data_IF_756027719026
#
_entry.id   IF_756027719026
#
_cell.length_a   1.000
_cell.length_b   1.000
_cell.length_c   1.000
_cell.angle_alpha   90.00
_cell.angle_beta   90.00
_cell.angle_gamma   90.00
#
_symmetry.space_group_name_H-M   'P 1'
#
loop_
_entity.id
_entity.type
_entity.pdbx_description
1 polymer ?
#
# COMPACT_ATOMS: atom_id res chain seq x y z
N UNK A 1 -3.41 -21.89 21.14
CA UNK A 1 -2.87 -20.66 20.23
C UNK A 1 -2.01 -19.58 21.17
N UNK A 2 -0.89 -19.39 20.26
CA UNK A 2 0.32 -19.04 21.07
C UNK A 2 -0.34 -17.46 21.13
N UNK A 3 0.09 -16.70 22.18
CA UNK A 3 0.21 -15.37 22.47
C UNK A 3 1.02 -14.30 22.46
N UNK A 4 0.99 -13.09 22.08
CA UNK A 4 1.95 -12.33 22.15
C UNK A 4 1.81 -11.24 23.38
N UNK A 5 2.56 -11.19 23.98
CA UNK A 5 2.61 -9.76 25.27
C UNK A 5 4.09 -9.16 25.35
N UNK A 6 3.63 -7.87 24.86
CA UNK A 6 5.08 -6.32 24.92
C UNK A 6 4.90 -6.22 26.36
N UNK A 7 5.69 -6.25 27.01
CA UNK A 7 6.52 -5.76 28.15
C UNK A 7 6.97 -4.47 28.34
N UNK A 8 6.23 -3.36 29.37
CA UNK A 8 7.21 -2.05 28.82
C UNK A 8 7.03 -1.26 27.48
N UNK A 9 5.99 -1.32 26.72
CA UNK A 9 5.85 -0.81 25.34
C UNK A 9 5.21 0.60 26.32
N UNK A 10 6.45 1.56 25.34
CA UNK A 10 6.55 2.76 25.18
C UNK A 10 5.25 3.98 25.29
N UNK A 11 4.73 4.78 26.01
CA UNK A 11 3.26 5.09 26.00
C UNK A 11 3.07 5.98 24.93
N UNK A 12 4.43 6.68 24.32
CA UNK A 12 4.05 7.28 22.53
C UNK A 12 3.98 6.11 21.93
N UNK A 13 4.16 5.24 21.58
CA UNK A 13 3.95 4.02 20.71
C UNK A 13 2.69 3.20 21.05
N UNK A 14 2.13 3.20 22.08
CA UNK A 14 0.43 2.95 22.70
C UNK A 14 -0.08 3.64 22.18
N UNK A 15 -0.13 5.41 22.38
CA UNK A 15 -0.76 6.53 22.19
C UNK A 15 -1.36 6.38 20.62
N UNK A 16 0.13 5.91 19.64
CA UNK A 16 0.01 5.72 18.47
C UNK A 16 -0.98 4.54 18.15
N UNK A 17 -0.19 3.36 18.38
CA UNK A 17 -1.30 1.98 18.18
C UNK A 17 -2.64 2.48 18.44
N UNK A 18 -2.73 3.06 19.59
CA UNK A 18 -4.67 2.84 19.81
C UNK A 18 -5.10 4.13 18.83
N UNK A 19 -4.69 5.09 18.30
CA UNK A 19 -5.47 6.05 17.36
C UNK A 19 -5.35 5.73 15.76
N UNK A 20 -4.31 4.54 15.64
CA UNK A 20 -4.39 3.65 14.02
C UNK A 20 -5.52 2.68 13.93
N UNK A 21 -6.09 2.24 15.52
CA UNK A 21 -7.14 1.11 15.92
C UNK A 21 -8.36 1.72 15.66
N UNK A 22 -8.26 2.92 15.87
CA UNK A 22 -9.42 3.72 16.25
C UNK A 22 -10.05 4.29 14.47
N UNK A 23 -8.59 4.85 13.81
CA UNK A 23 -9.06 5.22 12.37
C UNK A 23 -9.41 4.26 11.81
N UNK A 24 -8.24 3.26 12.03
CA UNK A 24 -9.15 1.98 10.95
C UNK A 24 -10.31 0.90 10.99
N UNK A 25 -11.47 1.74 12.64
CA UNK A 25 -12.24 0.76 13.07
C UNK A 25 -11.82 -0.91 13.76
N UNK A 26 -10.72 -0.48 13.96
CA UNK A 26 -10.27 -1.88 14.60
C UNK A 26 -9.86 -2.29 16.30
N UNK A 27 -9.90 -2.99 16.80
CA UNK A 27 -9.46 -3.55 18.15
C UNK A 27 -8.09 -3.14 18.14
N UNK A 28 -7.40 -2.62 19.11
CA UNK A 28 -5.83 -2.73 19.18
C UNK A 28 -4.94 -4.03 18.71
N UNK A 29 -5.80 -4.93 19.64
CA UNK A 29 -4.95 -6.24 19.03
C UNK A 29 -5.15 -6.63 17.63
N UNK A 30 -6.22 -6.00 17.17
CA UNK A 30 -6.54 -6.44 15.76
C UNK A 30 -5.29 -5.71 14.62
N UNK A 31 -5.27 -4.37 15.25
CA UNK A 31 -4.32 -3.45 14.62
C UNK A 31 -2.51 -3.97 14.65
N UNK A 32 -2.45 -4.36 15.78
CA UNK A 32 -1.01 -5.06 15.90
C UNK A 32 -1.08 -6.26 14.92
N UNK A 33 -1.94 -6.77 15.29
CA UNK A 33 -1.73 -8.66 14.02
C UNK A 33 -1.89 -7.88 12.48
N UNK A 34 -2.39 -7.16 12.12
CA UNK A 34 -2.43 -6.18 10.90
C UNK A 34 -0.93 -5.72 10.40
N UNK A 35 -0.83 -4.93 11.15
CA UNK A 35 0.91 -4.46 11.19
C UNK A 35 2.06 -5.27 11.17
N UNK A 36 1.99 -6.67 12.09
CA UNK A 36 2.65 -7.76 11.56
C UNK A 36 2.73 -8.21 10.99
N UNK A 37 1.34 -8.49 10.10
CA UNK A 37 1.28 -9.50 8.63
C UNK A 37 2.13 -8.48 7.55
N UNK A 38 1.39 -7.21 7.82
CA UNK A 38 2.11 -6.19 6.37
C UNK A 38 3.74 -6.24 6.59
N UNK A 39 4.23 -6.20 7.57
CA UNK A 39 5.48 -6.14 8.22
C UNK A 39 6.61 -7.42 8.02
N UNK A 40 5.49 -8.55 7.60
CA UNK A 40 6.46 -10.15 7.58
C UNK A 40 6.11 -10.50 6.00
N UNK A 41 4.66 -9.74 5.53
CA UNK A 41 5.19 -10.10 4.20
C UNK A 41 5.88 -9.47 3.33
N UNK A 42 6.12 -10.56 2.29
CA UNK A 42 7.07 -9.90 1.42
C UNK A 42 7.03 -8.95 0.44
N UNK A 43 5.80 -8.76 0.35
CA UNK A 43 5.01 -7.76 -1.01
C UNK A 43 5.75 -6.26 -0.60
N UNK A 44 6.18 -6.15 0.66
CA UNK A 44 6.77 -4.15 1.03
C UNK A 44 7.63 -4.40 0.71
N UNK A 45 8.71 -5.48 0.21
CA UNK A 45 10.20 -4.88 -0.58
C UNK A 45 9.73 -4.19 -1.72
N UNK A 46 10.17 -2.31 -1.98
CA UNK A 46 9.95 -1.73 -3.49
C UNK A 46 10.23 -2.82 -4.67
N UNK A 47 9.51 -3.23 -5.06
CA UNK A 47 9.67 -3.67 -6.30
C UNK A 47 10.61 -2.85 -6.88
N UNK A 48 11.67 -3.40 -7.61
CA UNK A 48 12.27 -2.05 -8.62
C UNK A 48 11.68 -1.90 -9.87
N UNK A 49 10.65 -0.52 -9.66
CA UNK A 49 10.29 -0.13 -11.22
C UNK A 49 10.98 -0.46 -12.09
N UNK A 50 10.19 -1.05 -13.28
CA UNK A 50 11.72 -0.44 -14.23
C UNK A 50 10.87 0.52 -14.84
N UNK A 51 12.35 1.30 -15.36
CA UNK A 51 12.71 2.49 -15.36
C UNK A 51 11.43 2.90 -16.57
N UNK A 52 10.93 4.39 -16.76
CA UNK A 52 9.99 4.98 -17.94
C UNK A 52 10.12 4.64 -19.01
N UNK A 53 9.21 3.79 -19.52
CA UNK A 53 9.24 3.65 -21.18
C UNK A 53 9.18 4.93 -21.47
N UNK A 54 10.60 5.33 -22.39
CA UNK A 54 10.00 6.32 -22.90
C UNK A 54 9.67 5.67 -25.04
N UNK A 55 8.66 6.38 -24.94
CA UNK A 55 8.00 5.86 -26.20
C UNK A 55 8.71 6.56 -27.61
N UNK A 56 8.76 5.95 -28.51
CA UNK A 56 9.46 6.41 -30.03
C UNK A 56 8.41 8.08 -30.37
N UNK A 57 7.48 8.22 -30.15
CA UNK A 57 6.76 9.52 -30.38
C UNK A 57 6.04 9.77 -29.20
N UNK A 58 5.33 11.38 -29.63
CA UNK A 58 4.88 11.80 -28.36
C UNK A 58 3.40 11.24 -28.59
N UNK A 59 2.75 10.41 -27.32
CA UNK A 59 1.28 10.26 -27.48
C UNK A 59 0.68 12.02 -27.12
N UNK A 60 0.44 11.99 -28.21
CA UNK A 60 -0.55 13.73 -28.13
C UNK A 60 -2.14 13.42 -28.32
N UNK A 61 -3.01 14.01 -27.26
CA UNK A 61 -4.52 14.09 -28.08
C UNK A 61 -5.13 13.90 -29.17
N UNK A 62 -4.56 13.90 -29.59
CA UNK A 62 -4.98 14.19 -31.66
C UNK A 62 -4.56 12.48 -32.21
N UNK A 63 -3.59 11.94 -31.53
CA UNK A 63 -2.89 10.49 -31.51
C UNK A 63 -3.79 9.23 -30.85
N UNK A 64 -4.24 10.04 -30.01
CA UNK A 64 -5.43 9.05 -28.52
C UNK A 64 -6.28 8.60 -29.64
N UNK A 65 -7.32 10.45 -29.90
CA UNK A 65 -8.44 10.33 -30.52
C UNK A 65 -8.80 9.56 -32.12
N UNK A 66 -7.58 9.74 -32.85
CA UNK A 66 -7.22 8.54 -34.05
C UNK A 66 -7.56 7.41 -33.62
N UNK A 67 -6.64 6.82 -33.05
CA UNK A 67 -6.30 5.79 -32.92
C UNK A 67 -7.89 4.71 -32.16
N UNK A 68 -8.24 5.43 -31.35
CA UNK A 68 -9.65 5.11 -30.68
C UNK A 68 -11.33 5.28 -32.07
N UNK A 69 -10.83 5.83 -32.73
CA UNK A 69 -11.75 5.94 -33.81
C UNK A 69 -11.63 4.76 -35.09
N UNK A 70 -9.86 4.50 -35.24
CA UNK A 70 -9.72 3.25 -35.87
C UNK A 70 -10.31 2.10 -35.84
N UNK A 71 -10.72 2.13 -34.59
CA UNK A 71 -10.84 0.49 -34.09
C UNK A 71 -12.58 0.33 -33.78
N UNK A 72 -13.54 1.34 -34.24
CA UNK A 72 -14.89 1.70 -34.47
C UNK A 72 -15.59 1.24 -35.80
N UNK A 73 -14.83 0.81 -36.84
CA UNK A 73 -14.81 0.69 -38.13
C UNK A 73 -15.05 -0.67 -38.12
#
# INVERSE_FOLDING_TARGET
MPGLVIKDLPAKLHRKLKAQAARHHRSMTKEVLALLERALSEETRPQEVPPPFRGRFALTDEFIDRARREGRE
#
